data_IF_588107516027
#
_entry.id   IF_588107516027
#
_cell.length_a   1.000
_cell.length_b   1.000
_cell.length_c   1.000
_cell.angle_alpha   90.00
_cell.angle_beta   90.00
_cell.angle_gamma   90.00
#
_symmetry.space_group_name_H-M   'P 1'
#
loop_
_entity.id
_entity.type
_entity.pdbx_description
1 polymer ?
#
# COMPACT_ATOMS: atom_id res chain seq x y z
N UNK A 1 9.60 -7.11 -23.18
CA UNK A 1 9.38 -6.06 -22.58
C UNK A 1 8.50 -6.79 -21.53
N UNK A 2 9.36 -5.45 -20.45
CA UNK A 2 8.41 -5.82 -18.84
C UNK A 2 6.73 -5.33 -18.53
N UNK A 3 5.90 -5.98 -19.07
CA UNK A 3 4.63 -5.94 -18.56
C UNK A 3 4.02 -5.27 -17.42
N UNK A 4 4.05 -3.29 -17.21
CA UNK A 4 3.64 -2.42 -15.82
C UNK A 4 2.39 -2.48 -15.98
N UNK A 5 1.54 -3.15 -14.87
CA UNK A 5 0.41 -2.16 -14.78
C UNK A 5 0.91 -1.12 -14.18
N UNK A 6 -0.10 0.04 -14.15
CA UNK A 6 -0.49 1.53 -13.44
C UNK A 6 -1.85 1.58 -12.74
N UNK A 7 -2.08 1.58 -11.48
CA UNK A 7 -3.31 1.96 -11.33
C UNK A 7 -3.16 3.28 -9.95
N UNK A 8 -4.13 3.38 -9.20
CA UNK A 8 -4.03 5.33 -8.28
C UNK A 8 -4.08 4.18 -7.27
N UNK A 9 -3.53 4.71 -6.18
CA UNK A 9 -2.89 4.29 -4.65
C UNK A 9 -4.63 3.74 -4.09
N UNK A 10 -5.29 4.28 -4.36
CA UNK A 10 -6.58 4.34 -3.71
C UNK A 10 -7.38 2.73 -4.18
N UNK A 11 -6.89 2.02 -5.16
CA UNK A 11 -7.13 0.66 -5.74
C UNK A 11 -6.20 -0.02 -4.38
N UNK A 12 -4.78 0.61 -3.54
CA UNK A 12 -3.98 -0.49 -2.53
C UNK A 12 -5.23 -0.17 -1.83
N UNK A 13 -6.44 0.26 -1.24
CA UNK A 13 -7.12 0.52 -0.22
C UNK A 13 -8.14 -0.09 -0.08
N UNK A 14 -8.56 -1.27 -1.05
CA UNK A 14 -9.43 -2.40 -1.47
C UNK A 14 -8.90 -3.62 -0.86
N UNK A 15 -9.83 -3.96 0.16
CA UNK A 15 -9.50 -5.24 0.86
C UNK A 15 -10.39 -6.16 -0.50
N UNK A 16 -8.97 -7.25 -1.07
CA UNK A 16 -9.54 -8.51 -1.73
C UNK A 16 -9.34 -9.62 -0.63
N UNK A 17 -10.45 -9.64 0.28
CA UNK A 17 -10.44 -10.44 1.31
C UNK A 17 -10.81 -11.79 0.81
N UNK A 18 -11.24 -12.19 -0.28
CA UNK A 18 -11.33 -13.70 -0.53
C UNK A 18 -10.40 -14.34 -1.78
N UNK A 19 -9.54 -13.55 -2.02
CA UNK A 19 -8.88 -13.43 -3.39
C UNK A 19 -7.99 -14.92 -2.90
N UNK A 20 -7.78 -15.99 -3.77
CA UNK A 20 -5.84 -15.86 -3.95
C UNK A 20 -5.07 -15.99 -4.72
N UNK A 21 -4.04 -16.04 -4.75
CA UNK A 21 -2.62 -16.12 -4.90
C UNK A 21 -2.98 -15.96 -6.84
N UNK A 22 -3.43 -16.64 -7.29
CA UNK A 22 -3.82 -16.73 -8.52
C UNK A 22 -4.91 -15.54 -8.86
N UNK A 23 -5.82 -15.43 -8.11
CA UNK A 23 -6.83 -14.27 -8.41
C UNK A 23 -6.15 -12.96 -8.42
N UNK A 24 -5.21 -12.68 -7.44
CA UNK A 24 -4.33 -11.17 -7.68
C UNK A 24 -3.83 -11.45 -8.81
N UNK A 25 -3.32 -12.45 -9.50
CA UNK A 25 -2.38 -12.48 -10.92
C UNK A 25 -3.67 -12.25 -12.23
N UNK A 26 -4.58 -12.70 -11.87
CA UNK A 26 -5.65 -12.82 -13.21
C UNK A 26 -6.35 -11.20 -12.92
N UNK A 27 -6.61 -10.85 -11.68
CA UNK A 27 -7.06 -9.14 -11.70
C UNK A 27 -5.99 -8.47 -12.04
N UNK A 28 -4.67 -8.11 -11.85
CA UNK A 28 -3.83 -7.18 -12.39
C UNK A 28 -3.28 -7.74 -13.98
N UNK A 29 -3.55 -9.05 -14.32
CA UNK A 29 -3.22 -9.04 -15.92
C UNK A 29 -4.72 -8.52 -16.77
N UNK A 30 -6.02 -8.60 -15.81
CA UNK A 30 -7.06 -7.65 -16.56
C UNK A 30 -6.93 -6.33 -16.51
N UNK A 31 -6.89 -5.25 -14.60
CA UNK A 31 -5.91 -4.38 -15.22
C UNK A 31 -5.00 -3.86 -16.01
N UNK A 32 -4.12 -4.67 -16.28
CA UNK A 32 -3.00 -4.16 -17.37
C UNK A 32 -4.09 -3.99 -18.97
N UNK A 33 -4.70 -4.56 -19.40
CA UNK A 33 -5.55 -4.58 -20.26
C UNK A 33 -6.79 -3.74 -20.28
N UNK A 34 -7.40 -3.08 -18.78
CA UNK A 34 -8.32 -2.32 -19.10
C UNK A 34 -7.93 -0.85 -19.08
N UNK A 35 -6.69 -0.63 -18.67
CA UNK A 35 -5.78 0.78 -18.38
C UNK A 35 -5.46 1.50 -20.04
N UNK A 36 -6.40 2.29 -20.19
CA UNK A 36 -6.40 3.70 -20.78
C UNK A 36 -7.81 3.45 -21.74
N UNK A 37 -8.70 2.49 -21.62
CA UNK A 37 -9.57 1.77 -21.93
C UNK A 37 -10.99 2.74 -21.36
N UNK A 38 -11.18 3.42 -20.55
CA UNK A 38 -11.61 4.32 -20.39
C UNK A 38 -13.06 3.20 -19.79
N UNK A 39 -14.16 3.50 -20.09
CA UNK A 39 -15.40 3.06 -19.99
C UNK A 39 -15.70 1.76 -21.20
N UNK A 40 -14.80 1.41 -21.84
CA UNK A 40 -15.59 0.51 -23.14
C UNK A 40 -15.32 -0.49 -22.24
N UNK A 41 -16.11 -1.57 -22.56
CA UNK A 41 -15.59 -3.55 -22.71
C UNK A 41 -14.94 -3.72 -23.64
N UNK A 42 -13.97 -4.39 -22.55
CA UNK A 42 -12.72 -5.40 -23.06
C UNK A 42 -13.17 -6.55 -23.63
N UNK A 43 -12.38 -7.15 -24.64
CA UNK A 43 -12.96 -8.57 -24.71
C UNK A 43 -11.17 -9.46 -24.72
N UNK A 44 -11.17 -9.80 -23.71
CA UNK A 44 -9.62 -10.93 -23.28
C UNK A 44 -10.01 -12.47 -23.75
N UNK A 45 -9.03 -12.85 -24.30
CA UNK A 45 -8.91 -14.04 -24.46
C UNK A 45 -7.98 -14.92 -23.73
N UNK A 46 -8.38 -16.13 -23.12
CA UNK A 46 -8.26 -16.94 -22.45
C UNK A 46 -6.68 -17.36 -22.42
N UNK A 47 -6.14 -17.31 -23.53
CA UNK A 47 -4.65 -17.30 -23.90
C UNK A 47 -3.82 -15.81 -23.25
N UNK A 48 -4.77 -15.11 -23.90
CA UNK A 48 -3.90 -13.25 -23.23
C UNK A 48 -3.85 -13.82 -21.86
N UNK A 49 -4.70 -14.13 -21.11
CA UNK A 49 -4.99 -14.06 -19.72
C UNK A 49 -3.84 -15.06 -19.11
N UNK A 50 -4.43 -15.89 -19.50
CA UNK A 50 -2.87 -17.01 -18.99
C UNK A 50 -1.60 -16.76 -19.26
N UNK A 51 -1.19 -16.18 -20.78
CA UNK A 51 0.23 -15.65 -20.48
C UNK A 51 0.72 -14.73 -19.68
N UNK A 52 -0.57 -13.56 -19.78
CA UNK A 52 -0.55 -12.65 -18.50
C UNK A 52 -0.06 -12.97 -17.02
N UNK A 53 -0.96 -13.75 -16.52
CA UNK A 53 -1.05 -13.65 -15.23
C UNK A 53 0.29 -15.27 -14.91
N UNK A 54 0.63 -15.76 -15.77
CA UNK A 54 1.59 -16.79 -15.63
C UNK A 54 0.61 -18.31 -15.24
N UNK A 55 -0.40 -18.17 -15.58
CA UNK A 55 -1.43 -19.33 -15.51
C UNK A 55 -0.66 -20.53 -15.38
N UNK A 56 -0.27 -21.49 -14.53
CA UNK A 56 0.33 -23.05 -14.87
C UNK A 56 -0.60 -23.99 -14.96
N UNK A 57 -1.66 -23.91 -14.69
CA UNK A 57 -2.92 -25.18 -14.85
C UNK A 57 -2.82 -25.86 -16.03
N UNK A 58 -3.27 -26.56 -16.49
CA UNK A 58 -2.97 -26.96 -18.32
C UNK A 58 -4.72 -26.92 -18.30
N UNK A 59 -5.31 -27.27 -17.66
CA UNK A 59 -6.65 -27.78 -17.79
C UNK A 59 -8.08 -26.81 -18.19
N UNK A 60 -8.83 -26.36 -18.79
CA UNK A 60 -9.20 -25.41 -18.63
C UNK A 60 -10.28 -25.53 -18.09
N UNK A 61 -10.50 -26.20 -17.77
CA UNK A 61 -11.49 -26.48 -16.46
C UNK A 61 -11.13 -25.61 -14.85
N UNK A 62 -10.19 -25.98 -14.79
CA UNK A 62 -9.16 -25.24 -13.46
C UNK A 62 -9.57 -23.47 -13.86
N UNK A 63 -9.22 -23.16 -15.00
CA UNK A 63 -8.83 -21.79 -15.69
C UNK A 63 -10.32 -21.23 -15.58
N UNK A 64 -11.43 -21.73 -16.45
CA UNK A 64 -12.71 -21.12 -15.98
C UNK A 64 -13.21 -21.07 -14.63
N UNK A 65 -13.18 -22.15 -13.96
CA UNK A 65 -13.70 -22.53 -12.33
C UNK A 65 -13.05 -20.80 -11.78
N UNK A 66 -11.39 -20.63 -11.62
CA UNK A 66 -10.81 -19.35 -11.41
C UNK A 66 -11.49 -18.03 -12.01
N UNK A 67 -11.90 -17.80 -13.67
CA UNK A 67 -12.26 -16.76 -13.69
C UNK A 67 -13.66 -16.45 -13.48
N UNK A 68 -14.69 -17.53 -13.29
CA UNK A 68 -15.89 -17.11 -12.33
C UNK A 68 -15.87 -17.25 -10.95
N UNK A 69 -14.58 -17.51 -10.14
CA UNK A 69 -14.68 -17.24 -8.95
C UNK A 69 -14.02 -15.59 -8.72
N UNK A 70 -12.95 -15.42 -9.38
CA UNK A 70 -12.64 -14.48 -9.61
C UNK A 70 -13.67 -12.99 -9.93
N UNK A 71 -14.14 -12.79 -11.07
CA UNK A 71 -15.15 -12.70 -11.47
C UNK A 71 -16.16 -12.11 -10.58
N UNK A 72 -16.83 -13.03 -9.60
CA UNK A 72 -17.79 -12.77 -8.68
C UNK A 72 -17.09 -12.05 -7.58
N UNK A 73 -16.07 -12.62 -7.19
CA UNK A 73 -15.13 -11.72 -6.46
C UNK A 73 -15.24 -9.78 -6.49
N UNK A 74 -14.53 -10.00 -7.63
CA UNK A 74 -14.50 -7.97 -8.57
C UNK A 74 -15.92 -7.74 -8.22
N UNK A 75 -17.31 -8.43 -8.90
CA UNK A 75 -18.47 -7.60 -8.79
C UNK A 75 -19.06 -7.46 -7.23
N UNK A 76 -18.14 -8.11 -6.43
CA UNK A 76 -18.57 -7.90 -5.06
C UNK A 76 -17.30 -6.91 -4.44
N UNK A 77 -16.44 -6.11 -5.18
CA UNK A 77 -15.63 -5.42 -4.92
C UNK A 77 -16.44 -4.12 -4.33
N UNK A 78 -16.71 -3.59 -3.11
CA UNK A 78 -17.76 -2.00 -3.16
C UNK A 78 -16.62 -1.23 -2.25
N UNK A 79 -16.39 -0.24 -3.34
CA UNK A 79 -15.92 1.36 -2.74
C UNK A 79 -16.49 2.15 -1.67
N UNK A 80 -16.83 2.49 -0.58
CA UNK A 80 -17.65 2.95 0.07
C UNK A 80 -16.86 4.40 0.43
N UNK A 81 -17.65 4.85 -0.34
CA UNK A 81 -17.05 6.36 0.49
C UNK A 81 -17.58 7.56 1.50
N UNK A 82 -17.71 7.81 2.38
CA UNK A 82 -17.91 7.93 3.46
C UNK A 82 -17.74 9.82 3.93
N UNK A 83 -18.76 10.43 3.42
CA UNK A 83 -18.21 12.06 3.63
C UNK A 83 -19.57 12.10 5.12
N UNK A 84 -19.04 12.30 6.37
CA UNK A 84 -19.80 12.33 7.55
C UNK A 84 -20.14 14.13 7.29
N UNK A 85 -19.81 14.79 6.80
CA UNK A 85 -19.74 16.44 6.78
C UNK A 85 -21.47 16.69 6.21
N UNK A 86 -21.18 15.74 4.93
CA UNK A 86 -22.26 16.72 3.80
C UNK A 86 -23.64 15.03 4.04
N UNK A 87 -23.13 14.19 5.48
CA UNK A 87 -24.24 12.87 5.06
C UNK A 87 -24.31 12.26 3.64
N UNK A 88 -23.05 12.24 2.97
CA UNK A 88 -23.35 11.31 2.21
C UNK A 88 -22.65 10.02 2.06
N UNK A 89 -22.97 9.17 1.52
CA UNK A 89 -22.69 8.21 1.52
C UNK A 89 -22.47 7.17 -0.21
N UNK A 90 -21.90 7.21 -0.84
CA UNK A 90 -21.44 6.70 -1.98
C UNK A 90 -21.25 5.21 -1.92
N UNK A 91 -21.16 4.07 -2.50
CA UNK A 91 -21.34 2.84 -2.80
C UNK A 91 -20.64 2.80 -4.31
N UNK A 92 -19.90 2.13 -5.29
CA UNK A 92 -19.91 1.44 -6.14
C UNK A 92 -19.55 0.08 -6.35
N UNK A 93 -19.60 -0.53 -7.03
CA UNK A 93 -18.71 -1.82 -7.34
C UNK A 93 -17.68 -1.20 -8.02
N UNK A 94 -16.59 -1.91 -8.73
CA UNK A 94 -15.45 -1.16 -9.58
C UNK A 94 -15.70 -2.23 -11.00
N UNK A 95 -16.23 -3.45 -11.09
CA UNK A 95 -16.33 -3.44 -12.07
C UNK A 95 -18.23 -3.79 -12.08
N UNK A 96 -18.73 -3.49 -13.50
CA UNK A 96 -20.21 -3.48 -13.41
C UNK A 96 -20.86 -4.55 -14.14
N UNK A 97 -20.27 -5.32 -15.27
CA UNK A 97 -20.10 -6.53 -16.10
C UNK A 97 -18.97 -7.53 -16.10
N UNK A 98 -19.47 -8.66 -16.44
CA UNK A 98 -18.49 -9.37 -17.19
C UNK A 98 -19.47 -10.59 -17.54
N UNK A 99 -18.86 -11.14 -18.71
CA UNK A 99 -18.90 -12.28 -19.59
C UNK A 99 -17.92 -13.31 -19.73
N UNK A 100 -18.02 -14.60 -19.28
CA UNK A 100 -17.78 -15.79 -19.78
C UNK A 100 -17.69 -16.62 -21.29
N UNK A 101 -17.28 -16.58 -21.92
CA UNK A 101 -17.69 -17.45 -23.25
C UNK A 101 -16.97 -18.62 -23.43
N UNK A 102 -16.89 -20.09 -23.08
CA UNK A 102 -16.38 -20.92 -22.93
C UNK A 102 -16.32 -21.33 -24.67
N UNK A 103 -16.70 -21.51 -25.66
CA UNK A 103 -16.73 -21.45 -26.88
C UNK A 103 -15.50 -20.34 -27.27
N UNK A 104 -16.27 -19.66 -26.97
CA UNK A 104 -15.09 -18.52 -27.65
C UNK A 104 -13.60 -18.55 -27.25
N UNK A 105 -13.96 -19.24 -26.00
CA UNK A 105 -12.72 -18.74 -25.21
C UNK A 105 -12.13 -17.37 -24.86
N UNK A 106 -12.96 -16.39 -24.65
CA UNK A 106 -13.18 -14.83 -24.26
C UNK A 106 -14.00 -14.63 -23.01
N UNK A 107 -13.46 -13.58 -22.49
CA UNK A 107 -13.93 -13.05 -21.17
C UNK A 107 -14.17 -11.40 -21.41
N UNK A 108 -15.24 -11.20 -21.17
CA UNK A 108 -15.78 -9.65 -21.78
C UNK A 108 -15.69 -9.13 -20.41
N UNK A 109 -14.96 -8.06 -20.64
CA UNK A 109 -15.33 -6.91 -18.60
C UNK A 109 -15.47 -5.69 -18.80
N UNK A 110 -16.19 -4.86 -17.73
CA UNK A 110 -16.07 -3.62 -18.05
C UNK A 110 -16.39 -3.23 -16.72
N UNK A 111 -15.74 -1.67 -16.45
CA UNK A 111 -15.38 -0.98 -15.62
C UNK A 111 -16.68 -0.01 -15.08
N UNK A 112 -16.36 0.39 -14.14
CA UNK A 112 -17.82 1.72 -13.37
C UNK A 112 -17.11 2.92 -13.85
N UNK A 113 -17.73 3.87 -14.61
CA UNK A 113 -17.59 4.87 -15.13
C UNK A 113 -16.98 5.76 -13.89
N UNK A 114 -17.37 5.74 -12.98
CA UNK A 114 -16.97 6.62 -11.36
C UNK A 114 -15.96 6.31 -11.56
N UNK A 115 -15.65 5.36 -11.84
CA UNK A 115 -14.02 4.77 -11.06
C UNK A 115 -12.67 4.43 -11.77
N UNK A 116 -13.26 4.80 -13.00
CA UNK A 116 -12.36 4.81 -13.95
C UNK A 116 -11.21 5.56 -14.01
N UNK A 117 -11.03 6.71 -13.18
CA UNK A 117 -9.57 7.08 -12.24
C UNK A 117 -8.59 6.21 -11.64
N UNK A 118 -9.07 5.18 -11.31
CA UNK A 118 -7.88 4.04 -10.46
C UNK A 118 -7.39 3.67 -11.49
N UNK A 119 -7.51 3.44 -13.16
CA UNK A 119 -6.91 2.78 -13.83
C UNK A 119 -6.38 3.58 -15.11
N UNK A 120 -7.03 4.92 -15.15
CA UNK A 120 -6.84 5.98 -16.30
C UNK A 120 -6.26 7.41 -15.97
N UNK A 121 -5.43 7.91 -17.05
CA UNK A 121 -5.29 9.38 -16.92
C UNK A 121 -4.10 9.08 -15.32
N UNK A 122 -3.34 8.22 -14.91
CA UNK A 122 -2.54 8.39 -13.77
C UNK A 122 -1.31 9.24 -14.30
N UNK A 123 -1.14 10.56 -13.61
CA UNK A 123 -0.31 11.26 -13.73
C UNK A 123 0.50 11.71 -12.35
N UNK A 124 -0.79 11.31 -11.23
CA UNK A 124 0.10 11.18 -9.97
C UNK A 124 -0.69 10.40 -8.92
N UNK A 125 0.39 10.19 -7.54
CA UNK A 125 -0.73 9.04 -6.56
C UNK A 125 -0.28 7.72 -7.05
N UNK A 126 -0.01 7.27 -7.98
CA UNK A 126 -0.19 5.97 -8.27
C UNK A 126 0.99 4.15 -8.11
N UNK A 127 0.45 3.76 -7.92
CA UNK A 127 1.13 2.41 -8.09
C UNK A 127 1.57 1.66 -9.28
N UNK A 128 3.01 1.01 -9.82
CA UNK A 128 3.47 0.31 -10.95
C UNK A 128 4.07 -1.05 -10.04
N UNK A 129 3.35 -1.79 -10.74
CA UNK A 129 3.98 -3.20 -10.45
C UNK A 129 4.18 -3.95 -12.16
N UNK A 130 5.21 -4.80 -12.03
CA UNK A 130 5.38 -5.39 -13.43
C UNK A 130 5.28 -6.89 -13.13
N UNK A 131 3.81 -7.38 -13.79
CA UNK A 131 2.68 -8.72 -13.69
C UNK A 131 3.76 -9.99 -13.60
N UNK A 132 5.45 -9.79 -14.20
CA UNK A 132 5.79 -11.04 -13.72
C UNK A 132 6.21 -11.34 -12.48
N UNK A 133 6.97 -10.05 -11.77
CA UNK A 133 7.43 -10.11 -10.24
C UNK A 133 6.25 -10.75 -9.28
N UNK A 134 5.16 -10.18 -9.52
CA UNK A 134 3.54 -10.63 -8.75
C UNK A 134 3.12 -11.90 -9.36
N UNK A 135 3.52 -12.45 -10.55
CA UNK A 135 3.06 -14.22 -10.54
C UNK A 135 4.36 -15.25 -10.06
N UNK A 136 5.75 -14.48 -9.48
CA UNK A 136 6.31 -15.30 -9.09
C UNK A 136 6.37 -15.55 -7.77
N UNK A 137 5.35 -14.84 -6.91
CA UNK A 137 5.14 -14.97 -5.60
C UNK A 137 4.06 -16.07 -5.86
N UNK A 138 4.01 -16.93 -4.52
CA UNK A 138 2.83 -18.21 -4.21
C UNK A 138 2.13 -17.51 -3.43
N UNK A 139 2.04 -16.77 -2.55
CA UNK A 139 1.88 -15.92 -1.59
C UNK A 139 0.73 -14.78 -1.28
N UNK A 140 -0.71 -15.18 -1.47
CA UNK A 140 -1.83 -14.00 -1.29
C UNK A 140 -1.15 -13.23 -0.22
N UNK A 141 -0.22 -13.26 1.03
CA UNK A 141 0.26 -12.10 1.55
C UNK A 141 1.14 -11.25 0.80
N UNK A 142 2.12 -12.37 0.37
CA UNK A 142 3.49 -11.65 -0.30
C UNK A 142 3.16 -10.52 -1.19
N UNK A 143 1.86 -10.76 -1.61
CA UNK A 143 1.16 -10.13 -3.43
C UNK A 143 0.72 -8.72 -2.85
N UNK A 144 -0.22 -8.79 -1.77
CA UNK A 144 -0.26 -7.63 -0.94
C UNK A 144 0.88 -6.97 -0.50
N UNK A 145 1.75 -7.08 0.24
CA UNK A 145 3.03 -6.52 0.85
C UNK A 145 3.81 -5.79 -0.27
N UNK A 146 3.89 -6.43 -1.24
CA UNK A 146 4.08 -5.92 -2.59
C UNK A 146 3.72 -4.63 -3.07
N UNK A 147 2.58 -4.75 -3.25
CA UNK A 147 1.93 -3.81 -3.79
C UNK A 147 2.10 -2.29 -2.64
N UNK A 148 1.73 -2.66 -1.44
CA UNK A 148 2.28 -1.87 -0.59
C UNK A 148 3.42 -1.17 -0.64
N UNK A 149 4.76 -1.89 -0.67
CA UNK A 149 6.07 -1.55 -0.86
C UNK A 149 6.51 -0.59 -1.92
N UNK A 150 5.52 -1.05 -2.75
CA UNK A 150 5.67 -0.94 -4.55
C UNK A 150 5.05 0.82 -4.21
N UNK A 151 4.09 1.23 -3.96
CA UNK A 151 3.05 2.42 -3.73
C UNK A 151 4.42 3.63 -2.91
N UNK A 152 4.91 2.96 -1.70
CA UNK A 152 6.47 3.69 -0.77
C UNK A 152 7.54 3.44 -1.56
N UNK A 153 7.77 3.04 -2.58
CA UNK A 153 9.14 2.67 -3.55
C UNK A 153 9.32 4.23 -3.68
N UNK A 154 9.80 5.36 -3.30
CA UNK A 154 10.69 6.45 -3.97
C UNK A 154 11.75 6.10 -4.77
N UNK A 155 11.87 6.72 -5.51
CA UNK A 155 13.69 6.34 -6.35
C UNK A 155 13.99 7.58 -5.84
N UNK A 156 13.83 8.56 -5.74
CA UNK A 156 14.74 9.92 -4.88
C UNK A 156 14.90 9.79 -3.30
N UNK A 157 14.72 8.63 -3.07
CA UNK A 157 14.85 8.62 -1.60
C UNK A 157 16.04 7.27 -1.92
N UNK A 158 16.57 7.67 -0.50
CA UNK A 158 18.01 6.64 -0.43
C UNK A 158 17.45 5.45 0.43
N UNK A 159 16.64 5.50 1.42
CA UNK A 159 15.90 4.37 2.08
C UNK A 159 14.24 4.82 1.76
N UNK A 160 13.26 3.70 1.24
CA UNK A 160 11.89 3.96 1.97
C UNK A 160 11.57 3.09 2.85
N UNK A 161 10.36 3.78 3.33
CA UNK A 161 9.90 2.36 4.55
C UNK A 161 8.04 2.65 4.48
N UNK A 162 7.49 1.65 4.13
CA UNK A 162 6.14 1.19 4.58
C UNK A 162 5.92 0.95 6.38
N UNK A 163 5.11 1.56 7.21
CA UNK A 163 4.88 1.26 8.41
C UNK A 163 3.35 1.04 8.87
N UNK A 164 3.05 0.23 9.62
CA UNK A 164 1.92 0.06 9.38
C UNK A 164 1.20 -0.58 10.78
N UNK A 165 -0.31 0.32 11.68
CA UNK A 165 -0.64 -0.24 12.67
C UNK A 165 -0.70 -2.13 12.91
N UNK A 166 -0.67 -3.11 13.63
CA UNK A 166 -0.55 -4.65 13.53
C UNK A 166 -2.29 -5.03 13.34
N UNK A 167 -3.09 -3.94 13.75
CA UNK A 167 -4.52 -4.33 14.26
C UNK A 167 -5.02 -4.36 12.44
N UNK A 168 -4.52 -3.09 11.67
CA UNK A 168 -4.49 -2.59 10.46
C UNK A 168 -3.85 -3.21 9.56
N UNK A 169 -2.97 -4.11 10.02
CA UNK A 169 -2.16 -4.85 9.17
C UNK A 169 -2.76 -6.54 8.93
N UNK A 170 -3.47 -6.74 9.84
CA UNK A 170 -4.15 -7.69 10.07
C UNK A 170 -5.75 -8.08 9.45
N UNK A 171 -6.64 -6.56 9.20
CA UNK A 171 -7.46 -6.57 8.79
C UNK A 171 -7.21 -6.03 6.60
N UNK A 172 -5.87 -6.04 6.82
CA UNK A 172 -5.84 -5.55 5.30
C UNK A 172 -5.54 -6.48 4.86
N UNK A 173 -4.85 -7.45 5.08
CA UNK A 173 -4.23 -8.72 4.77
C UNK A 173 -5.22 -10.01 4.85
N UNK A 174 -6.61 -9.26 5.51
CA UNK A 174 -7.97 -10.54 6.01
C UNK A 174 -6.99 -11.87 7.08
N UNK A 175 -6.35 -11.75 7.80
CA UNK A 175 -5.78 -12.63 8.53
C UNK A 175 -6.36 -13.02 9.81
N UNK A 176 -6.88 -14.08 9.78
CA UNK A 176 -7.83 -15.16 10.76
C UNK A 176 -7.52 -14.18 12.12
N UNK A 177 -8.74 -13.79 13.02
CA UNK A 177 -8.51 -13.34 14.36
C UNK A 177 -7.32 -14.38 15.38
N UNK A 178 -7.78 -15.49 15.13
CA UNK A 178 -7.34 -16.73 15.84
C UNK A 178 -5.80 -16.76 15.85
N UNK A 179 -5.21 -15.81 14.44
CA UNK A 179 -3.51 -16.16 14.43
C UNK A 179 -3.03 -15.25 15.71
N UNK A 180 -2.17 -15.38 15.88
CA UNK A 180 -1.11 -15.06 16.97
C UNK A 180 -0.13 -14.25 16.32
N UNK A 181 0.88 -13.58 16.65
CA UNK A 181 1.93 -13.04 16.77
C UNK A 181 2.85 -13.98 15.66
N UNK A 182 3.05 -15.12 16.51
CA UNK A 182 3.92 -15.90 16.03
C UNK A 182 2.96 -16.75 14.90
N UNK A 183 2.33 -17.11 14.92
CA UNK A 183 1.52 -17.28 13.32
C UNK A 183 1.71 -16.32 12.49
N UNK A 184 1.32 -15.24 12.50
CA UNK A 184 1.84 -13.79 11.87
C UNK A 184 2.90 -14.41 11.15
N UNK A 185 4.00 -14.11 12.62
CA UNK A 185 5.57 -14.25 11.76
C UNK A 185 5.92 -15.63 10.81
N UNK A 186 4.86 -17.03 11.55
CA UNK A 186 5.86 -18.29 10.71
C UNK A 186 5.32 -18.42 9.10
N UNK A 187 3.54 -17.94 9.21
CA UNK A 187 2.61 -18.30 8.24
C UNK A 187 2.99 -17.04 7.02
N UNK A 188 2.83 -15.55 7.97
CA UNK A 188 3.20 -14.97 6.56
C UNK A 188 4.22 -13.67 6.50
N UNK A 189 5.00 -13.50 7.30
CA UNK A 189 6.38 -12.45 7.68
C UNK A 189 7.04 -13.13 6.76
N UNK A 190 7.68 -13.95 7.46
CA UNK A 190 8.87 -14.83 7.00
C UNK A 190 8.78 -15.91 5.61
N UNK A 191 7.55 -16.01 5.01
CA UNK A 191 7.51 -16.36 3.76
C UNK A 191 7.54 -15.19 3.00
N UNK A 192 6.93 -14.05 3.29
CA UNK A 192 6.75 -12.61 2.29
C UNK A 192 7.85 -12.26 2.54
N UNK A 193 8.95 -12.02 3.30
CA UNK A 193 10.38 -11.73 3.32
C UNK A 193 11.21 -12.38 2.73
N UNK A 194 10.89 -13.96 2.41
CA UNK A 194 11.78 -14.82 1.56
C UNK A 194 11.08 -14.66 -0.06
N UNK A 195 9.87 -14.17 -0.39
CA UNK A 195 9.95 -13.90 -1.69
C UNK A 195 10.31 -12.44 -1.86
N UNK A 196 10.06 -11.63 -1.04
CA UNK A 196 10.42 -10.26 -1.46
C UNK A 196 11.50 -9.48 -1.11
N UNK A 197 12.25 -10.15 -0.63
CA UNK A 197 13.87 -9.76 -0.10
C UNK A 197 15.11 -9.73 -1.68
N UNK A 198 14.72 -10.39 -2.55
CA UNK A 198 15.02 -10.69 -3.88
C UNK A 198 14.58 -9.23 -4.69
N UNK A 199 13.66 -8.76 -4.15
CA UNK A 199 12.92 -7.92 -5.19
C UNK A 199 12.97 -5.97 -4.64
N UNK A 200 13.77 -6.47 -3.52
CA UNK A 200 14.16 -4.63 -2.69
C UNK A 200 15.13 -5.11 -1.84
N UNK A 201 16.13 -4.39 -2.38
CA UNK A 201 17.56 -4.27 -1.68
C UNK A 201 17.78 -4.26 -0.31
N UNK A 202 18.14 -4.46 0.80
CA UNK A 202 18.35 -4.50 2.19
C UNK A 202 16.85 -4.15 2.97
N UNK A 203 15.75 -5.16 2.42
CA UNK A 203 14.75 -5.38 2.55
C UNK A 203 14.77 -5.41 4.22
N UNK A 204 14.05 -5.24 5.27
CA UNK A 204 14.10 -5.65 6.71
C UNK A 204 12.70 -5.38 7.26
N UNK A 205 12.29 -6.03 8.17
CA UNK A 205 11.19 -5.55 8.93
C UNK A 205 11.56 -5.36 10.34
N UNK A 206 10.99 -4.17 10.75
CA UNK A 206 11.33 -4.13 12.25
C UNK A 206 9.73 -3.94 13.04
N UNK A 207 10.23 -4.93 14.26
CA UNK A 207 8.30 -4.69 15.26
C UNK A 207 8.60 -4.16 16.23
N UNK A 208 8.04 -2.82 15.89
CA UNK A 208 7.72 -2.05 17.32
C UNK A 208 6.76 -1.92 18.08
N UNK A 209 7.06 -2.24 19.02
CA UNK A 209 6.79 -2.59 20.62
C UNK A 209 5.93 -1.61 21.50
N UNK A 210 4.89 -1.48 21.74
CA UNK A 210 3.86 -1.03 23.18
C UNK A 210 3.74 -1.42 23.83
N UNK A 211 5.10 -1.66 25.28
CA UNK A 211 4.88 -2.19 26.41
C UNK A 211 5.78 -3.58 25.93
N UNK A 212 4.55 -4.61 25.83
CA UNK A 212 5.17 -5.88 25.86
C UNK A 212 4.87 -6.57 24.49
N UNK A 213 3.40 -6.13 24.03
CA UNK A 213 2.63 -6.01 22.30
C UNK A 213 3.29 -5.81 21.64
N UNK A 214 3.63 -6.24 20.54
CA UNK A 214 3.97 -5.48 19.30
C UNK A 214 2.55 -4.31 18.41
N UNK A 215 3.08 -3.17 18.07
CA UNK A 215 2.20 -2.44 18.00
C UNK A 215 2.21 -1.79 17.03
N UNK A 216 3.46 -1.69 15.92
CA UNK A 216 3.39 -1.89 14.64
C UNK A 216 4.37 -2.33 13.54
N UNK A 217 4.23 -2.86 12.47
CA UNK A 217 5.21 -3.33 11.66
C UNK A 217 5.72 -2.43 10.96
N UNK A 218 7.10 -2.26 10.65
CA UNK A 218 7.77 -1.47 9.85
C UNK A 218 9.03 -2.06 8.55
N UNK A 219 8.50 -2.04 7.39
CA UNK A 219 9.30 -2.19 6.35
C UNK A 219 10.17 -1.42 5.86
N UNK A 220 11.46 -1.32 5.61
CA UNK A 220 12.53 -0.96 5.40
C UNK A 220 13.07 -1.03 4.13
N UNK A 221 13.10 -0.33 2.89
CA UNK A 221 14.40 -0.92 1.97
C UNK A 221 15.06 0.51 1.11
N UNK A 222 16.51 -0.03 0.96
CA UNK A 222 16.89 0.76 -0.22
C UNK A 222 16.74 0.92 -1.63
N UNK A 223 16.61 1.86 -2.18
CA UNK A 223 16.79 2.41 -3.38
C UNK A 223 17.97 1.61 -4.13
N UNK A 224 17.57 0.44 -5.20
CA UNK A 224 19.03 -0.07 -6.04
C UNK A 224 19.79 1.61 -6.65
N UNK A 225 20.99 1.95 -6.46
CA UNK A 225 21.34 3.09 -7.00
C UNK A 225 22.00 2.36 -8.58
N UNK A 226 22.21 3.15 -9.50
CA UNK A 226 22.79 2.72 -11.05
C UNK A 226 24.09 1.62 -10.83
N UNK A 227 24.52 2.59 -9.60
CA UNK A 227 26.24 1.54 -9.43
C UNK A 227 25.66 0.46 -8.98
N UNK A 228 25.02 0.03 -7.90
CA UNK A 228 24.82 -1.02 -7.94
C UNK A 228 23.77 -2.06 -8.90
N UNK A 229 23.37 -1.73 -9.88
CA UNK A 229 22.43 -2.42 -10.70
C UNK A 229 23.92 -2.87 -11.59
N UNK A 230 25.00 -2.32 -12.11
CA UNK A 230 25.82 -2.89 -12.81
C UNK A 230 26.74 -4.10 -12.56
N UNK A 231 26.75 -3.86 -11.16
CA UNK A 231 27.51 -4.54 -10.21
C UNK A 231 26.47 -5.82 -10.15
N UNK A 232 25.38 -6.33 -10.12
CA UNK A 232 24.66 -7.62 -10.01
C UNK A 232 24.44 -7.95 -11.53
N UNK A 233 24.66 -7.10 -12.74
CA UNK A 233 24.51 -7.28 -14.40
C UNK A 233 25.98 -8.03 -14.35
N UNK A 234 26.61 -7.92 -13.90
CA UNK A 234 28.30 -8.23 -13.99
C UNK A 234 29.08 -9.79 -13.01
N UNK A 235 27.95 -9.95 -12.43
CA UNK A 235 28.09 -11.21 -11.50
C UNK A 235 27.85 -12.37 -12.15
N UNK A 236 28.27 -13.25 -12.56
CA UNK A 236 27.65 -14.42 -13.19
C UNK A 236 26.73 -15.27 -12.25
N UNK A 237 25.87 -15.50 -13.03
CA UNK A 237 24.65 -15.78 -12.29
C UNK A 237 24.99 -16.98 -11.53
N UNK A 238 25.04 -17.37 -10.50
CA UNK A 238 25.23 -18.36 -10.12
C UNK A 238 24.00 -19.03 -9.60
N UNK A 239 24.03 -20.56 -9.56
CA UNK A 239 22.60 -21.27 -9.75
C UNK A 239 22.07 -20.81 -8.73
N UNK A 240 20.35 -20.70 -8.74
CA UNK A 240 19.05 -20.42 -8.19
C UNK A 240 19.33 -21.07 -7.13
N UNK A 241 20.01 -21.51 -6.46
CA UNK A 241 20.36 -22.63 -5.12
C UNK A 241 20.60 -21.82 -4.01
N UNK A 242 21.75 -20.27 -4.18
CA UNK A 242 22.50 -19.72 -3.37
C UNK A 242 21.88 -18.03 -3.22
N UNK A 243 21.05 -17.75 -4.00
CA UNK A 243 21.19 -16.11 -4.17
C UNK A 243 19.35 -15.38 -3.51
N UNK A 244 19.38 -16.46 -2.07
CA UNK A 244 18.63 -16.52 -0.89
C UNK A 244 18.87 -15.34 -0.37
N UNK A 245 19.01 -13.98 -0.11
CA UNK A 245 19.38 -12.42 -0.03
C UNK A 245 18.50 -13.03 1.93
N UNK A 246 19.33 -12.95 2.75
CA UNK A 246 19.24 -12.83 3.73
C UNK A 246 18.28 -11.47 4.32
N UNK A 247 17.21 -11.90 4.32
CA UNK A 247 16.20 -11.04 5.29
C UNK A 247 16.23 -10.71 6.88
N UNK A 248 16.79 -9.71 7.19
CA UNK A 248 16.96 -9.39 8.83
C UNK A 248 15.38 -9.13 9.17
N UNK A 249 14.97 -9.90 10.27
CA UNK A 249 14.01 -9.68 11.28
C UNK A 249 14.67 -8.76 12.88
N UNK A 250 14.44 -8.07 12.78
CA UNK A 250 14.89 -7.02 13.85
C UNK A 250 14.27 -7.35 14.51
N UNK A 251 14.03 -7.69 15.56
CA UNK A 251 13.22 -7.26 16.93
C UNK A 251 13.51 -6.69 17.59
N UNK A 252 13.16 -5.45 17.68
CA UNK A 252 13.57 -4.07 18.77
C UNK A 252 13.39 -4.55 19.93
N UNK A 253 13.98 -5.29 20.30
CA UNK A 253 13.95 -4.80 22.55
C UNK A 253 14.78 -3.34 22.50
N UNK A 254 14.05 -2.76 22.62
CA UNK A 254 14.77 -1.27 22.98
C UNK A 254 15.75 -1.86 24.46
N UNK A 255 16.45 -1.61 24.19
CA UNK A 255 17.33 -0.95 25.02
C UNK A 255 17.46 0.79 24.56
N UNK A 256 15.99 1.43 24.59
CA UNK A 256 16.10 2.62 24.59
C UNK A 256 16.73 3.32 26.14
N UNK A 257 17.85 3.94 25.10
CA UNK A 257 17.83 5.72 25.70
C UNK A 257 16.68 6.17 25.24
N UNK A 258 16.09 5.95 26.61
CA UNK A 258 14.97 6.71 25.93
C UNK A 258 15.66 8.24 25.21
N UNK A 259 14.34 8.47 24.03
CA UNK A 259 14.83 10.00 23.64
C UNK A 259 14.89 10.62 24.39
N UNK A 260 15.49 11.69 24.52
CA UNK A 260 15.44 13.05 25.18
C UNK A 260 13.94 13.72 24.92
N UNK A 261 12.70 14.42 25.75
CA UNK A 261 11.98 14.83 25.02
C UNK A 261 12.16 15.98 24.29
N UNK A 262 13.47 16.40 24.36
CA UNK A 262 13.70 17.23 22.97
C UNK A 262 14.00 16.70 21.80
N UNK A 263 14.37 15.59 21.28
CA UNK A 263 14.50 14.62 20.12
C UNK A 263 13.33 13.91 20.06
N UNK A 264 12.51 13.69 20.78
CA UNK A 264 11.05 13.24 20.67
C UNK A 264 10.09 14.79 19.66
N UNK A 265 9.82 15.66 19.72
CA UNK A 265 9.15 17.08 19.88
C UNK A 265 10.23 17.47 18.43
N UNK A 266 11.31 17.32 18.07
CA UNK A 266 11.52 17.58 16.90
C UNK A 266 11.37 16.86 15.50
N UNK A 267 11.46 15.37 16.00
CA UNK A 267 10.85 13.75 15.52
C UNK A 267 9.42 14.62 14.73
N UNK A 268 8.49 14.76 15.57
CA UNK A 268 7.21 14.98 15.73
C UNK A 268 6.62 15.85 14.76
N UNK A 269 7.81 17.08 15.15
CA UNK A 269 7.79 18.13 14.30
C UNK A 269 8.29 18.34 12.97
N UNK A 270 8.90 17.44 12.71
CA UNK A 270 9.49 17.23 10.89
C UNK A 270 8.44 16.42 10.59
N UNK A 271 7.90 15.66 11.32
CA UNK A 271 6.78 14.26 10.76
C UNK A 271 5.57 15.28 10.30
N UNK A 272 4.95 16.15 11.24
CA UNK A 272 3.81 16.95 11.18
C UNK A 272 4.09 18.00 10.04
N UNK A 273 5.31 18.55 10.12
CA UNK A 273 5.42 19.45 9.02
C UNK A 273 5.05 18.67 7.39
N UNK A 274 6.03 17.40 7.13
CA UNK A 274 5.64 16.90 6.10
C UNK A 274 3.93 16.02 6.39
N UNK A 275 3.97 16.27 7.12
CA UNK A 275 2.35 15.38 6.75
C UNK A 275 1.59 17.17 6.52
N UNK A 276 1.76 17.95 6.94
CA UNK A 276 1.16 19.11 6.64
C UNK A 276 1.52 19.93 4.92
N UNK A 277 2.55 19.67 4.85
CA UNK A 277 3.05 19.71 3.04
C UNK A 277 2.24 18.82 1.97
N UNK A 278 2.25 17.29 2.42
CA UNK A 278 1.35 16.41 1.79
C UNK A 278 0.16 16.40 1.47
N UNK A 279 -0.89 17.31 3.09
CA UNK A 279 -1.94 17.15 2.83
C UNK A 279 -2.17 18.38 1.86
N UNK A 280 -1.58 19.88 2.25
CA UNK A 280 -2.05 21.14 1.39
C UNK A 280 -1.39 20.50 -0.51
N UNK A 281 -0.63 20.11 -0.49
CA UNK A 281 -0.21 19.74 -2.01
C UNK A 281 -1.35 19.14 -2.28
N UNK A 282 -2.22 17.73 -1.63
CA UNK A 282 -3.26 17.04 -2.41
C UNK A 282 -4.66 17.95 -2.22
N UNK A 283 -4.30 18.35 -1.13
CA UNK A 283 -5.94 19.61 -1.29
C UNK A 283 -5.76 20.60 -2.88
N UNK A 284 -4.59 21.01 -2.59
CA UNK A 284 -4.05 22.06 -3.86
C UNK A 284 -4.77 21.24 -5.27
N UNK A 285 -4.27 20.13 -5.16
CA UNK A 285 -3.98 19.28 -7.04
C UNK A 285 -5.99 19.04 -6.50
N UNK A 286 -6.73 18.54 -5.98
CA UNK A 286 -8.00 18.22 -5.72
C UNK A 286 -8.70 19.34 -6.18
N UNK A 287 -8.57 20.58 -5.72
CA UNK A 287 -9.08 21.69 -5.60
C UNK A 287 -9.11 22.07 -7.19
N UNK A 288 -7.81 21.95 -7.89
CA UNK A 288 -7.28 21.97 -9.47
C UNK A 288 -8.17 21.33 -10.68
N UNK A 289 -9.01 20.59 -9.82
CA UNK A 289 -9.49 20.22 -10.94
C UNK A 289 -11.19 19.80 -10.43
N UNK A 290 -11.51 20.63 -9.97
CA UNK A 290 -13.08 20.99 -9.74
C UNK A 290 -13.45 22.08 -10.40
N UNK A 291 -14.59 22.44 -11.04
CA UNK A 291 -15.57 23.59 -11.58
C UNK A 291 -16.03 24.38 -10.56
N UNK A 292 -16.25 23.92 -9.64
CA UNK A 292 -17.19 24.37 -8.08
C UNK A 292 -16.56 24.42 -6.89
N UNK A 293 -15.96 25.41 -6.13
CA UNK A 293 -15.64 24.26 -4.71
C UNK A 293 -16.35 24.99 -3.45
N UNK A 294 -17.28 25.58 -3.66
CA UNK A 294 -18.12 26.57 -2.75
C UNK A 294 -19.06 24.88 -1.94
N UNK A 295 -18.80 24.81 -0.97
CA UNK A 295 -20.08 23.86 -0.28
C UNK A 295 -19.25 22.21 -0.55
N UNK A 296 -17.58 21.94 -0.76
CA UNK A 296 -17.34 21.01 -1.07
C UNK A 296 -16.72 20.29 0.29
N UNK A 297 -17.44 19.24 1.07
CA UNK A 297 -16.84 18.91 2.11
C UNK A 297 -15.64 18.30 2.48
N UNK A 298 -15.06 17.57 1.60
CA UNK A 298 -13.78 17.38 1.28
C UNK A 298 -13.00 18.17 1.36
N UNK A 299 -13.01 19.96 0.83
CA UNK A 299 -12.59 20.61 1.00
C UNK A 299 -12.52 20.70 2.45
N UNK A 300 -13.45 20.89 2.89
CA UNK A 300 -13.93 21.75 4.49
C UNK A 300 -13.30 20.70 5.17
N UNK A 301 -13.40 19.56 5.23
CA UNK A 301 -12.75 18.40 6.66
C UNK A 301 -11.08 18.98 5.77
N UNK A 302 -10.43 18.02 4.63
CA UNK A 302 -9.07 18.77 4.63
C UNK A 302 -8.49 19.81 5.38
N UNK A 303 -9.35 21.15 5.16
CA UNK A 303 -9.09 22.18 5.79
C UNK A 303 -8.96 22.17 6.56
N UNK A 304 -9.91 21.33 7.31
CA UNK A 304 -9.84 21.58 8.99
C UNK A 304 -8.32 20.75 9.29
N UNK A 305 -8.19 19.50 9.23
CA UNK A 305 -7.28 18.41 9.30
C UNK A 305 -5.89 19.78 8.87
N UNK A 306 -5.90 20.50 8.33
CA UNK A 306 -4.85 20.66 7.94
C UNK A 306 -4.27 22.39 9.17
N UNK A 307 -5.46 22.85 9.12
CA UNK A 307 -5.41 23.63 10.56
C UNK A 307 -5.00 23.33 11.58
N UNK A 308 -5.28 21.79 11.97
CA UNK A 308 -5.58 20.84 13.28
C UNK A 308 -3.71 20.67 12.97
N UNK A 309 -3.33 20.27 12.39
CA UNK A 309 -1.98 19.78 12.08
C UNK A 309 -0.98 20.77 12.15
N UNK A 310 -1.41 22.72 11.69
CA UNK A 310 -1.05 23.70 12.21
C UNK A 310 -0.87 24.39 13.23
N UNK A 311 -1.77 24.09 13.89
CA UNK A 311 -2.28 24.01 15.22
C UNK A 311 -1.03 23.43 16.45
N UNK A 312 -1.26 21.85 16.62
CA UNK A 312 -0.14 20.84 16.27
C UNK A 312 1.08 21.75 16.66
N UNK A 313 2.00 21.91 15.01
CA UNK A 313 3.12 22.13 14.80
C UNK A 313 3.41 23.66 15.65
N UNK A 314 2.40 24.58 15.64
CA UNK A 314 2.60 25.70 16.15
C UNK A 314 2.80 25.85 17.71
N UNK A 315 2.27 25.01 18.86
CA UNK A 315 2.36 24.26 19.62
C UNK A 315 3.99 23.26 19.83
N UNK A 316 4.52 22.80 19.11
CA UNK A 316 5.65 22.00 19.51
C UNK A 316 6.75 23.28 18.63
N UNK A 317 6.70 24.26 17.92
CA UNK A 317 7.59 24.89 17.55
C UNK A 317 8.35 25.82 18.77
N UNK A 318 7.09 25.50 19.80
CA UNK A 318 7.15 26.69 21.15
C UNK A 318 8.20 25.99 22.16
N UNK A 319 8.13 24.46 21.99
CA UNK A 319 8.88 23.35 22.64
C UNK A 319 10.62 23.22 22.03
N UNK A 320 10.19 23.40 20.54
CA UNK A 320 11.76 22.98 19.67
C UNK A 320 13.24 22.96 20.34
N UNK A 321 13.10 24.54 21.03
CA UNK A 321 14.26 24.76 21.30
C UNK A 321 14.57 24.71 22.77
N UNK A 322 13.90 23.84 23.49
CA UNK A 322 14.01 23.63 25.00
C UNK A 322 15.12 22.57 25.09
N UNK A 323 16.28 22.69 25.54
CA UNK A 323 16.84 21.84 26.23
C UNK A 323 16.10 21.25 27.29
N UNK A 324 16.78 19.83 27.63
CA UNK A 324 16.10 18.52 28.76
C UNK A 324 16.01 19.35 30.31
N UNK A 325 17.17 19.55 30.18
CA UNK A 325 17.06 20.31 32.03
C UNK A 325 16.06 21.52 32.10
N UNK A 326 15.89 22.34 31.22
CA UNK A 326 14.79 23.17 31.08
C UNK A 326 13.14 22.85 31.35
N UNK A 327 13.02 21.98 31.33
CA UNK A 327 11.65 21.12 31.29
C UNK A 327 11.50 20.33 32.33
N UNK A 328 10.78 21.34 33.10
CA UNK A 328 10.24 20.70 34.34
C UNK A 328 8.83 19.57 34.60
N UNK A 329 8.35 18.98 35.24
CA UNK A 329 7.62 17.82 35.42
C UNK A 329 6.40 18.56 34.99
N UNK A 330 5.76 19.92 35.13
CA UNK A 330 4.72 20.65 34.67
C UNK A 330 4.58 20.54 33.03
N UNK A 331 5.51 20.69 32.71
CA UNK A 331 5.82 21.18 31.28
C UNK A 331 6.01 19.68 30.36
N UNK A 332 6.37 18.88 30.85
CA UNK A 332 6.63 17.49 30.55
C UNK A 332 5.04 17.50 30.44
N UNK A 333 4.12 17.25 31.15
CA UNK A 333 2.84 16.62 31.09
C UNK A 333 2.16 17.19 29.71
N UNK A 334 2.53 19.03 29.99
CA UNK A 334 1.83 19.66 28.44
C UNK A 334 2.77 19.62 27.35
N UNK A 335 3.53 19.33 26.97
CA UNK A 335 4.44 18.44 25.91
C UNK A 335 4.33 17.45 25.81
N UNK A 336 3.70 15.95 26.69
CA UNK A 336 3.52 15.00 26.62
C UNK A 336 1.16 14.97 25.76
N UNK A 337 0.90 16.06 26.20
CA UNK A 337 -0.90 16.10 25.16
C UNK A 337 -0.53 16.39 23.99
N UNK A 338 0.52 17.57 23.68
CA UNK A 338 0.52 17.70 22.52
C UNK A 338 1.28 16.50 21.61
N UNK A 339 2.18 15.90 21.99
CA UNK A 339 3.05 14.50 21.17
C UNK A 339 1.42 13.70 21.31
N UNK A 340 0.62 13.25 22.09
CA UNK A 340 -0.70 12.96 21.81
C UNK A 340 -1.67 13.36 20.93
N UNK A 341 -2.17 14.21 20.56
CA UNK A 341 -2.91 15.11 19.86
C UNK A 341 -2.76 14.28 18.46
N UNK A 342 -4.15 13.53 18.48
CA UNK A 342 -4.55 12.99 17.29
C UNK A 342 -5.12 14.08 16.54
N UNK A 343 -4.76 14.16 15.01
CA UNK A 343 -5.39 14.49 13.94
C UNK A 343 -6.06 13.63 12.81
N UNK A 344 -7.84 13.74 13.79
CA UNK A 344 -8.92 12.66 13.25
C UNK A 344 -9.56 13.73 12.05
#
# INVERSE_FOLDING_TARGET
MNKIVKFHNDLNSIKFSSFRAVEYDLFFAILYKLKDKQEEEIILTFEELKKLSEYKKTQNKYFIDSLIEINQNLLSIKLNFKNYTEGLYIGATFFTYYEINEQEKTLSISVNRKLTYLINDLTKNFTQLELKKMSQMSSKYSKIIFRFLKQYDNTKNNTNFWEIEINEFKELLNIPSSYLMANIDTRILKPALSELSPLFYNLKLIKKKRGRKIDRLRFEWNTETVEMKKKNENEPKKSEVESKRKYRIVENTPKVKEKSLSEQIKEELEMEQEALNRSTTLLGSYIAGLKDVTNNSIIIDSKRRINLRKEKIEKLEQFSNLADDEIDESLEKVIQKVLEMEIK
#
